data_IF_015538059776
#
_entry.id   IF_015538059776
#
_cell.length_a   1.000
_cell.length_b   1.000
_cell.length_c   1.000
_cell.angle_alpha   90.00
_cell.angle_beta   90.00
_cell.angle_gamma   90.00
#
_symmetry.space_group_name_H-M   'P 1'
#
loop_
_entity.id
_entity.type
_entity.pdbx_description
1 polymer ?
#
# COMPACT_ATOMS: atom_id res chain seq x y z
N UNK A 1 -1.53 -15.67 10.65
CA UNK A 1 -0.72 -14.31 9.67
C UNK A 1 -0.56 -13.12 10.62
N UNK A 2 -2.03 -12.85 10.70
CA UNK A 2 -2.36 -11.77 11.62
C UNK A 2 -1.50 -11.25 13.39
N UNK A 3 -1.26 -12.55 14.01
CA UNK A 3 -1.40 -12.40 15.26
C UNK A 3 0.34 -13.85 15.41
N UNK A 4 0.49 -14.25 14.80
CA UNK A 4 1.60 -15.35 14.58
C UNK A 4 3.13 -14.55 13.97
N UNK A 5 2.55 -13.39 13.14
CA UNK A 5 4.04 -12.89 12.39
C UNK A 5 5.17 -12.55 13.90
N UNK A 6 6.60 -12.76 13.51
CA UNK A 6 7.57 -11.89 14.52
C UNK A 6 7.34 -10.79 14.67
N UNK A 7 7.58 -9.87 13.36
CA UNK A 7 7.34 -8.47 13.87
C UNK A 7 6.07 -7.91 13.31
N UNK A 8 5.48 -7.10 14.40
CA UNK A 8 4.22 -6.19 14.69
C UNK A 8 4.67 -4.86 14.79
N UNK A 9 3.97 -4.04 13.89
CA UNK A 9 3.75 -2.23 14.59
C UNK A 9 2.35 -2.11 14.94
N UNK A 10 2.50 -2.39 16.30
CA UNK A 10 0.83 -1.95 16.84
C UNK A 10 0.26 -0.61 16.65
N UNK A 11 1.89 -0.42 16.94
CA UNK A 11 1.09 1.54 16.69
C UNK A 11 0.98 2.19 15.35
N UNK A 12 1.10 1.98 14.64
CA UNK A 12 0.81 2.57 12.86
C UNK A 12 -0.75 1.68 12.42
N UNK A 13 -1.35 0.86 12.54
CA UNK A 13 -2.19 0.36 12.59
C UNK A 13 -2.32 -0.14 10.83
N UNK A 14 -1.55 -1.92 11.54
CA UNK A 14 -1.26 -2.58 10.35
C UNK A 14 -2.35 -2.82 9.75
N UNK A 15 -1.96 -2.84 8.16
CA UNK A 15 -3.20 -3.56 7.44
C UNK A 15 -3.84 -4.62 7.23
N UNK A 16 -4.24 -5.63 7.44
CA UNK A 16 -5.25 -6.85 7.78
C UNK A 16 -4.86 -7.77 7.07
N UNK A 17 -4.63 -9.10 6.84
CA UNK A 17 -3.88 -9.57 5.87
C UNK A 17 -5.32 -10.09 4.89
N UNK A 18 -6.36 -10.19 5.11
CA UNK A 18 -7.61 -10.53 4.44
C UNK A 18 -8.35 -9.20 3.61
N UNK A 19 -7.73 -7.78 4.32
CA UNK A 19 -7.99 -7.32 3.30
C UNK A 19 -7.10 -6.66 2.70
N UNK A 20 -5.16 -7.07 2.93
CA UNK A 20 -4.37 -6.89 2.22
C UNK A 20 -4.45 -7.70 0.79
N UNK A 21 -5.40 -9.66 0.88
CA UNK A 21 -5.32 -10.27 -0.35
C UNK A 21 -6.73 -9.64 -1.06
N UNK A 22 -8.00 -9.02 -0.35
CA UNK A 22 -8.86 -8.38 -1.46
C UNK A 22 -8.36 -7.10 -2.29
N UNK A 23 -7.46 -6.47 -1.88
CA UNK A 23 -6.89 -5.76 -2.47
C UNK A 23 -6.24 -5.94 -3.99
N UNK A 24 -5.18 -7.03 -3.40
CA UNK A 24 -4.68 -7.77 -4.58
C UNK A 24 -5.84 -8.67 -5.92
N UNK A 25 -6.54 -9.08 -5.78
CA UNK A 25 -7.86 -9.76 -6.32
C UNK A 25 -8.20 -8.69 -7.51
N UNK A 26 -8.63 -7.51 -6.70
CA UNK A 26 -9.46 -6.25 -7.05
C UNK A 26 -8.57 -5.79 -8.38
N UNK A 27 -7.14 -5.86 -8.32
CA UNK A 27 -6.18 -5.79 -9.21
C UNK A 27 -6.76 -6.62 -10.75
N UNK A 28 -7.59 -7.76 -10.43
CA UNK A 28 -7.98 -9.02 -11.43
C UNK A 28 -6.79 -9.32 -12.04
N UNK A 29 -5.26 -9.30 -11.80
CA UNK A 29 -4.28 -9.86 -12.48
C UNK A 29 -4.04 -11.18 -12.14
N UNK A 30 -3.69 -12.22 -13.36
CA UNK A 30 -3.36 -13.58 -12.62
C UNK A 30 -2.14 -13.38 -12.33
N UNK A 31 -1.59 -13.78 -10.66
CA UNK A 31 -0.47 -13.60 -10.11
C UNK A 31 0.66 -14.88 -10.39
N UNK A 32 0.13 -15.93 -10.97
CA UNK A 32 1.16 -16.46 -11.74
C UNK A 32 1.83 -15.64 -13.08
N UNK A 33 1.37 -15.24 -13.49
CA UNK A 33 1.81 -14.03 -14.81
C UNK A 33 2.42 -12.80 -14.37
N UNK A 34 2.01 -12.28 -13.21
CA UNK A 34 2.13 -10.74 -13.18
C UNK A 34 2.93 -10.47 -11.99
N UNK A 35 3.69 -8.93 -12.27
CA UNK A 35 4.80 -8.53 -11.20
C UNK A 35 3.70 -7.96 -10.49
N UNK A 36 4.06 -7.53 -9.22
CA UNK A 36 3.49 -6.55 -7.76
C UNK A 36 4.57 -5.99 -7.61
N UNK A 37 4.04 -4.54 -7.70
CA UNK A 37 5.28 -3.42 -6.49
C UNK A 37 4.10 -2.87 -5.48
N UNK A 38 4.94 -2.82 -4.55
CA UNK A 38 3.83 -2.41 -2.85
C UNK A 38 5.23 -1.06 -2.16
N UNK A 39 4.88 0.04 -2.92
CA UNK A 39 6.04 1.20 -2.83
C UNK A 39 6.16 1.67 -1.27
N UNK A 40 4.88 1.15 -0.38
CA UNK A 40 4.91 1.65 1.00
C UNK A 40 4.60 -0.19 1.46
N UNK A 41 5.72 -0.98 1.74
CA UNK A 41 5.69 -2.16 2.21
C UNK A 41 5.47 -2.30 3.67
N UNK A 42 6.04 -0.91 4.50
CA UNK A 42 5.65 -1.42 6.14
C UNK A 42 6.32 -2.42 6.38
N UNK A 43 5.55 -3.51 7.36
CA UNK A 43 5.85 -4.08 7.69
C UNK A 43 5.72 -5.86 6.94
N UNK A 44 5.32 -5.62 5.63
CA UNK A 44 5.24 -6.60 4.17
C UNK A 44 3.73 -7.52 4.31
N UNK A 45 2.82 -6.99 4.55
CA UNK A 45 1.65 -7.72 4.66
C UNK A 45 0.96 -7.87 3.26
N UNK A 46 1.12 -6.94 2.35
CA UNK A 46 1.08 -7.45 1.28
C UNK A 46 1.62 -8.15 0.34
N UNK A 47 2.85 -8.01 0.34
CA UNK A 47 3.87 -8.52 -0.06
C UNK A 47 4.10 -10.59 0.35
N UNK A 48 3.73 -10.53 1.43
CA UNK A 48 3.32 -11.73 1.83
C UNK A 48 1.84 -12.17 1.78
N UNK A 49 0.74 -11.71 1.17
CA UNK A 49 -0.01 -11.90 0.82
C UNK A 49 -0.29 -12.55 -0.55
N UNK A 50 0.85 -11.50 -1.64
CA UNK A 50 1.21 -11.69 -3.18
C UNK A 50 1.68 -13.05 -3.33
N UNK A 51 2.55 -13.10 -2.40
CA UNK A 51 3.75 -14.50 -1.88
C UNK A 51 2.47 -16.13 -2.22
N UNK A 52 1.88 -15.69 -1.04
CA UNK A 52 1.15 -16.48 -1.07
C UNK A 52 -0.08 -16.80 -2.01
N UNK A 53 -0.54 -15.98 -3.00
CA UNK A 53 -1.12 -15.75 -3.94
C UNK A 53 -0.53 -16.94 -5.14
N UNK A 54 1.02 -16.54 -5.26
CA UNK A 54 1.53 -17.54 -6.22
C UNK A 54 2.29 -16.08 -7.42
N UNK A 55 2.22 -14.82 -6.73
CA UNK A 55 3.14 -14.12 -7.59
C UNK A 55 4.65 -14.50 -7.23
N UNK A 56 5.51 -14.21 -7.87
CA UNK A 56 6.85 -15.15 -8.44
C UNK A 56 7.88 -13.31 -8.30
N UNK A 57 7.37 -12.24 -8.92
CA UNK A 57 7.45 -11.20 -9.40
C UNK A 57 7.48 -10.11 -8.54
N UNK A 58 7.54 -9.96 -7.25
CA UNK A 58 7.37 -9.22 -5.88
C UNK A 58 8.48 -7.88 -5.75
N UNK A 59 8.35 -7.28 -5.53
CA UNK A 59 9.06 -5.95 -5.30
C UNK A 59 8.57 -5.19 -3.97
N UNK A 60 9.00 -4.84 -3.29
CA UNK A 60 8.28 -4.12 -2.32
C UNK A 60 9.36 -2.74 -1.57
N UNK A 61 9.13 -1.81 -1.45
CA UNK A 61 10.10 -0.65 -0.62
C UNK A 61 8.84 -0.17 0.57
N UNK A 62 10.14 0.63 1.12
CA UNK A 62 9.68 1.78 2.05
C UNK A 62 10.65 2.41 2.87
N UNK A 63 11.10 3.77 2.97
CA UNK A 63 11.75 4.59 3.45
C UNK A 63 12.38 4.56 4.71
N UNK A 64 11.61 3.33 5.63
CA UNK A 64 11.82 2.93 7.11
C UNK A 64 12.77 2.02 7.07
N UNK A 65 14.07 1.56 7.64
CA UNK A 65 15.27 0.83 7.43
C UNK A 65 14.42 0.04 8.74
N UNK A 66 13.64 0.19 9.61
CA UNK A 66 12.69 -0.67 10.31
C UNK A 66 11.63 -1.64 9.72
N UNK A 67 11.08 -0.98 8.62
CA UNK A 67 9.90 -1.34 8.51
C UNK A 67 10.53 -1.95 6.93
N UNK A 68 11.62 -1.88 6.84
CA UNK A 68 12.11 -2.91 5.41
C UNK A 68 12.91 -4.39 6.22
N UNK A 69 13.57 -4.18 7.38
CA UNK A 69 14.09 -4.87 8.71
C UNK A 69 12.71 -5.96 8.75
N UNK A 70 11.50 -5.55 9.26
CA UNK A 70 10.67 -6.22 9.74
C UNK A 70 9.99 -7.17 8.64
N UNK A 71 9.63 -6.21 7.50
CA UNK A 71 9.17 -7.02 6.51
C UNK A 71 10.12 -8.12 5.77
N UNK A 72 11.11 -7.79 5.75
CA UNK A 72 12.48 -9.31 5.61
C UNK A 72 11.99 -10.65 6.64
N UNK A 73 12.06 -10.06 7.62
CA UNK A 73 11.99 -11.15 9.01
C UNK A 73 10.52 -12.00 8.66
N UNK A 74 9.23 -11.31 8.33
CA UNK A 74 7.97 -11.43 8.14
C UNK A 74 7.76 -12.40 7.19
N UNK A 75 8.51 -12.07 5.87
CA UNK A 75 8.53 -12.71 4.26
C UNK A 75 9.77 -13.94 4.80
N UNK A 76 10.59 -14.14 5.44
CA UNK A 76 11.03 -15.50 6.17
C UNK A 76 9.94 -16.20 6.32
N UNK A 77 9.80 -15.66 7.54
CA UNK A 77 8.62 -16.84 8.06
C UNK A 77 7.60 -17.49 7.52
N UNK A 78 6.76 -16.66 6.81
CA UNK A 78 5.99 -16.38 6.34
C UNK A 78 6.02 -17.81 4.97
N UNK A 79 7.20 -17.57 4.47
CA UNK A 79 7.23 -18.27 2.77
C UNK A 79 8.76 -19.11 3.39
N UNK A 80 9.22 -19.69 4.38
CA UNK A 80 10.30 -20.55 4.97
C UNK A 80 11.31 -20.10 4.07
N UNK A 81 11.89 -18.83 3.96
CA UNK A 81 13.10 -18.47 2.97
C UNK A 81 13.08 -19.27 1.20
N UNK A 82 12.00 -19.17 1.39
CA UNK A 82 11.61 -19.50 -0.11
C UNK A 82 11.06 -18.67 -0.90
N UNK A 83 11.73 -18.32 -2.31
CA UNK A 83 11.24 -17.13 -3.39
C UNK A 83 10.86 -16.05 -2.88
N UNK A 84 11.99 -15.14 -1.56
CA UNK A 84 11.54 -13.62 -1.17
C UNK A 84 11.30 -13.18 -2.11
N UNK A 85 10.70 -11.76 -1.98
CA UNK A 85 10.57 -10.60 -2.64
C UNK A 85 11.45 -9.58 -1.96
N UNK A 86 11.96 -9.42 -3.06
CA UNK A 86 12.66 -8.01 -3.13
C UNK A 86 12.10 -6.73 -2.23
N UNK A 87 13.15 -6.55 -1.71
CA UNK A 87 12.70 -5.22 -0.54
C UNK A 87 14.17 -4.32 -0.53
N UNK A 88 13.72 -3.08 -0.73
CA UNK A 88 14.51 -1.89 -0.91
C UNK A 88 14.08 -0.44 0.22
N UNK A 89 15.12 -0.39 0.66
CA UNK A 89 15.36 1.04 1.57
C UNK A 89 15.24 2.45 0.52
N UNK A 90 13.88 2.97 0.43
CA UNK A 90 13.90 3.87 -0.97
C UNK A 90 12.29 4.29 -0.60
N UNK A 91 12.17 5.85 -0.61
CA UNK A 91 10.96 6.39 -0.59
C UNK A 91 10.10 6.21 -1.75
N UNK A 92 9.17 6.35 -1.77
CA UNK A 92 7.81 5.69 -3.16
C UNK A 92 7.76 6.80 -4.16
N UNK A 93 8.16 7.67 -3.93
CA UNK A 93 8.99 8.84 -5.19
C UNK A 93 9.97 8.41 -5.74
N UNK A 94 10.97 8.01 -4.80
CA UNK A 94 12.13 7.68 -5.61
C UNK A 94 12.43 5.74 -6.15
N UNK A 95 11.57 5.33 -5.70
CA UNK A 95 12.28 3.74 -6.03
C UNK A 95 12.08 3.55 -7.26
N UNK A 96 12.90 2.66 -7.89
CA UNK A 96 13.03 1.81 -8.70
C UNK A 96 12.84 0.09 -9.36
N UNK A 97 12.25 0.09 -10.55
CA UNK A 97 11.86 -1.52 -10.66
C UNK A 97 12.86 -1.63 -11.77
N UNK A 98 13.26 -3.15 -11.94
CA UNK A 98 14.16 -3.62 -12.90
C UNK A 98 13.09 -3.44 -13.97
N UNK A 99 12.39 -2.77 -15.25
CA UNK A 99 11.47 -2.69 -15.36
C UNK A 99 10.02 -2.25 -14.96
N UNK A 100 8.87 -2.71 -16.18
CA UNK A 100 7.85 -2.09 -15.73
C UNK A 100 7.27 -3.25 -14.78
N UNK A 101 5.91 -2.73 -14.13
CA UNK A 101 5.36 -3.91 -13.50
C UNK A 101 3.71 -4.13 -13.97
N UNK A 102 2.95 -5.01 -13.59
CA UNK A 102 1.42 -5.16 -14.12
C UNK A 102 0.76 -4.45 -12.99
N UNK A 103 1.15 -4.75 -11.49
CA UNK A 103 0.21 -3.67 -10.78
C UNK A 103 1.21 -3.60 -9.58
N UNK A 104 0.84 -2.10 -9.08
CA UNK A 104 0.65 -1.72 -8.00
C UNK A 104 -0.41 -1.98 -6.98
N UNK A 105 -0.46 -2.58 -5.86
CA UNK A 105 -0.95 -2.81 -4.36
C UNK A 105 -0.45 -2.33 -2.87
N UNK A 106 -1.32 -1.31 -3.20
CA UNK A 106 -0.24 -0.19 -1.80
C UNK A 106 -1.51 0.24 -0.77
N UNK A 107 -1.16 0.28 0.74
CA UNK A 107 -1.78 0.87 1.37
C UNK A 107 -0.30 2.04 2.19
N UNK A 108 -0.55 3.51 1.54
CA UNK A 108 0.28 4.51 1.66
C UNK A 108 0.26 5.03 3.19
N UNK A 109 1.34 5.61 3.75
CA UNK A 109 1.19 6.33 5.00
C UNK A 109 -0.29 6.90 5.67
N UNK A 110 -1.30 6.80 6.33
CA UNK A 110 -2.15 6.93 6.66
C UNK A 110 -2.56 8.41 7.60
N UNK A 111 -1.31 8.87 8.13
CA UNK A 111 -1.35 9.82 8.75
C UNK A 111 -0.94 9.81 10.21
N UNK A 112 -0.53 10.05 11.22
CA UNK A 112 -0.11 9.90 12.78
C UNK A 112 -1.89 9.20 13.18
N UNK A 113 -1.62 8.57 14.53
CA UNK A 113 -2.77 7.81 15.16
C UNK A 113 -3.90 9.04 15.53
N UNK A 114 -4.58 8.81 15.28
CA UNK A 114 -6.05 9.97 15.99
C UNK A 114 -5.94 9.50 17.44
N UNK A 115 -5.60 10.96 18.15
CA UNK A 115 -6.28 10.68 19.76
C UNK A 115 -7.63 11.20 19.94
N UNK A 116 -7.41 12.24 19.03
CA UNK A 116 -9.21 13.01 19.36
C UNK A 116 -8.63 14.24 20.09
N UNK A 117 -9.38 15.53 19.89
CA UNK A 117 -8.86 16.47 20.41
C UNK A 117 -8.30 17.41 19.25
N UNK A 118 -7.37 16.91 18.18
CA UNK A 118 -7.19 17.74 17.03
C UNK A 118 -7.76 18.85 16.74
N UNK A 119 -7.36 19.40 16.87
CA UNK A 119 -7.88 21.08 15.98
C UNK A 119 -7.95 20.96 14.56
N UNK A 120 -9.43 21.57 13.89
CA UNK A 120 -9.10 22.17 12.56
C UNK A 120 -8.16 22.19 11.77
N UNK A 121 -7.53 22.87 12.06
CA UNK A 121 -6.38 23.45 11.20
C UNK A 121 -5.30 22.36 11.37
N UNK A 122 -5.26 21.79 12.42
CA UNK A 122 -4.12 20.42 12.73
C UNK A 122 -4.16 19.42 11.61
N UNK A 123 -5.81 19.18 11.77
CA UNK A 123 -6.51 18.19 10.06
C UNK A 123 -6.25 18.61 9.11
N UNK A 124 -6.76 19.66 8.84
CA UNK A 124 -6.52 19.87 7.73
C UNK A 124 -4.96 20.55 7.13
N UNK A 125 -4.03 20.33 8.01
CA UNK A 125 -2.39 20.63 7.72
C UNK A 125 -2.00 19.37 7.31
N UNK A 126 -2.27 18.26 8.42
CA UNK A 126 -2.49 16.62 8.57
C UNK A 126 -2.55 16.17 6.63
N UNK A 127 -3.82 16.61 6.32
CA UNK A 127 -4.33 16.15 4.90
C UNK A 127 -3.70 16.62 3.60
N UNK A 128 -3.27 17.84 4.28
CA UNK A 128 -2.70 18.84 2.43
C UNK A 128 -1.02 17.85 2.79
N UNK A 129 -0.76 17.66 3.54
CA UNK A 129 1.07 17.13 3.98
C UNK A 129 0.62 15.45 3.28
N UNK A 130 -0.42 14.91 3.21
CA UNK A 130 -0.45 13.50 2.78
C UNK A 130 -1.03 13.50 1.51
N UNK A 131 -2.03 14.46 1.03
CA UNK A 131 -1.75 15.24 -0.59
C UNK A 131 -0.52 14.73 -1.09
N UNK A 132 0.20 16.24 -0.56
CA UNK A 132 1.51 16.11 -1.42
C UNK A 132 2.32 14.98 -1.73
N UNK A 133 2.72 14.27 -0.29
CA UNK A 133 3.18 12.81 -0.24
C UNK A 133 2.70 12.20 -1.65
N UNK A 134 1.09 11.79 -1.71
CA UNK A 134 0.75 10.77 -2.84
C UNK A 134 0.93 11.15 -3.72
N UNK A 135 0.63 12.71 -3.97
CA UNK A 135 0.56 13.02 -5.72
C UNK A 135 2.14 13.10 -5.99
N UNK A 136 3.41 12.99 -5.67
CA UNK A 136 4.73 12.85 -5.71
C UNK A 136 4.80 11.29 -5.81
N UNK A 137 4.51 10.70 -5.00
CA UNK A 137 4.66 8.95 -5.09
C UNK A 137 4.10 8.44 -6.12
N UNK A 138 2.67 8.57 -6.48
CA UNK A 138 1.99 8.08 -7.85
C UNK A 138 2.25 8.62 -9.09
N UNK A 139 2.98 9.85 -9.19
CA UNK A 139 3.97 10.60 -10.30
C UNK A 139 5.17 9.51 -10.50
N UNK A 140 5.68 9.24 -9.48
CA UNK A 140 6.81 8.06 -9.72
C UNK A 140 6.16 6.69 -10.48
N UNK A 141 5.06 6.16 -9.23
CA UNK A 141 4.94 5.01 -9.75
C UNK A 141 4.20 4.37 -11.08
N UNK A 142 3.43 5.93 -11.62
CA UNK A 142 2.13 5.95 -12.96
C UNK A 142 3.57 5.59 -13.82
N UNK A 143 4.83 6.05 -13.70
CA UNK A 143 6.11 5.60 -14.90
C UNK A 143 6.58 4.20 -14.40
N UNK A 144 6.44 3.67 -13.22
CA UNK A 144 6.71 2.00 -12.93
C UNK A 144 5.75 0.97 -14.01
N UNK A 145 4.31 1.37 -13.73
CA UNK A 145 3.41 0.93 -14.17
C UNK A 145 3.53 1.06 -15.76
N UNK A 146 3.30 -0.52 -16.17
CA UNK A 146 3.09 -1.30 -17.39
C UNK A 146 1.61 0.61 -17.66
N UNK A 147 1.77 0.74 -19.36
CA UNK A 147 0.68 1.16 -19.64
C UNK A 147 -0.43 -0.08 -19.50
N UNK A 148 -1.72 0.03 -19.10
CA UNK A 148 -2.79 -0.25 -18.63
C UNK A 148 -2.59 -0.93 -17.64
N UNK A 149 -1.54 -1.39 -16.87
CA UNK A 149 -1.22 -1.86 -15.62
C UNK A 149 -2.51 -1.12 -14.34
N UNK A 150 -2.47 -1.94 -13.72
CA UNK A 150 -3.17 -1.76 -12.66
C UNK A 150 -2.88 -1.20 -11.30
N UNK A 151 -3.46 0.04 -10.78
CA UNK A 151 -3.05 0.70 -9.49
C UNK A 151 -4.11 0.07 -7.86
N UNK A 152 -4.36 -0.14 -7.66
CA UNK A 152 -4.87 -0.92 -5.79
C UNK A 152 -4.77 0.18 -4.80
N UNK A 153 -5.03 0.85 -4.32
CA UNK A 153 -4.48 1.92 -3.51
C UNK A 153 -5.69 1.95 -2.14
N UNK A 154 -4.72 1.77 -0.94
CA UNK A 154 -5.88 2.15 0.20
C UNK A 154 -5.89 3.56 1.05
N UNK A 155 -6.66 4.60 0.18
CA UNK A 155 -6.56 6.19 0.96
C UNK A 155 -7.40 6.37 2.18
N UNK A 156 -6.65 7.11 3.38
CA UNK A 156 -7.28 7.02 4.57
C UNK A 156 -8.83 7.97 4.51
N UNK A 157 -9.33 7.67 5.26
CA UNK A 157 -10.90 8.33 5.65
C UNK A 157 -10.56 8.77 6.58
N UNK A 158 -10.76 10.36 7.02
CA UNK A 158 -11.49 11.31 8.27
C UNK A 158 -12.85 11.56 8.17
N UNK A 159 -13.64 11.02 9.33
CA UNK A 159 -14.95 11.35 9.18
C UNK A 159 -15.66 10.50 8.34
N UNK A 160 -15.65 9.50 7.34
CA UNK A 160 -16.17 9.48 6.07
C UNK A 160 -16.15 10.38 5.13
N UNK A 161 -14.40 10.65 5.25
CA UNK A 161 -14.66 11.95 3.67
C UNK A 161 -12.80 11.00 3.45
N UNK A 162 -12.95 10.97 2.15
CA UNK A 162 -11.29 10.77 1.32
C UNK A 162 -10.52 11.86 1.36
N UNK A 163 -9.37 11.79 1.67
CA UNK A 163 -8.22 12.51 1.63
C UNK A 163 -8.05 12.91 -0.10
N UNK A 164 -8.52 11.72 -0.78
CA UNK A 164 -8.40 11.81 -2.21
C UNK A 164 -9.38 12.72 -2.87
N UNK A 165 -9.37 14.19 -3.00
CA UNK A 165 -10.56 14.57 -3.52
C UNK A 165 -10.24 14.91 -5.19
N UNK A 166 -9.25 14.97 -5.35
CA UNK A 166 -8.83 15.14 -7.04
C UNK A 166 -8.23 13.53 -7.70
N UNK A 167 -8.64 13.81 -8.95
CA UNK A 167 -7.91 12.60 -9.59
C UNK A 167 -6.61 12.09 -9.60
N UNK A 168 -6.06 11.16 -9.61
CA UNK A 168 -5.09 11.13 -10.08
C UNK A 168 -4.28 11.05 -11.53
N UNK A 169 -3.21 11.98 -11.53
CA UNK A 169 -2.40 12.63 -12.80
C UNK A 169 -2.23 10.90 -13.54
N UNK A 170 -2.83 10.56 -15.00
CA UNK A 170 -2.28 9.08 -15.92
C UNK A 170 -3.15 8.38 -15.33
N UNK A 171 -4.23 8.17 -14.36
CA UNK A 171 -4.92 7.20 -13.73
C UNK A 171 -6.13 6.84 -14.26
N UNK A 172 -7.07 6.33 -14.43
CA UNK A 172 -8.26 5.91 -14.97
C UNK A 172 -9.41 5.53 -14.23
N UNK A 173 -9.91 6.16 -13.33
CA UNK A 173 -10.61 5.40 -11.96
C UNK A 173 -11.13 4.36 -12.78
N UNK A 174 -11.78 3.31 -12.07
CA UNK A 174 -12.72 1.69 -11.95
C UNK A 174 -13.12 1.60 -11.05
N UNK A 175 -12.93 1.41 -9.60
CA UNK A 175 -13.47 1.09 -8.68
C UNK A 175 -13.24 1.93 -7.11
N UNK A 176 -14.08 1.58 -6.50
CA UNK A 176 -14.01 2.31 -4.69
C UNK A 176 -14.94 1.45 -3.93
N UNK A 177 -14.07 1.17 -3.11
CA UNK A 177 -15.26 0.77 -1.77
C UNK A 177 -14.52 1.10 -0.69
N UNK A 178 -15.71 1.13 0.49
CA UNK A 178 -14.88 1.70 1.79
C UNK A 178 -15.24 0.44 2.58
N UNK A 179 -13.96 0.79 3.70
CA UNK A 179 -13.74 0.11 4.28
C UNK A 179 -13.66 0.72 6.17
N UNK A 180 -14.68 0.37 6.61
CA UNK A 180 -14.43 1.44 8.20
C UNK A 180 -14.69 0.03 9.10
N UNK A 181 -13.74 0.05 10.49
CA UNK A 181 -13.85 -0.61 11.70
C UNK A 181 -14.24 0.15 12.50
N UNK A 182 -15.54 -0.79 13.63
CA UNK A 182 -15.77 -0.11 14.69
C UNK A 182 -15.04 0.38 15.89
N UNK A 183 -14.68 1.52 16.14
CA UNK A 183 -13.93 2.29 17.30
C UNK A 183 -12.52 2.82 16.50
N UNK A 184 -12.83 2.58 14.80
CA UNK A 184 -11.40 3.41 14.44
C UNK A 184 -11.64 4.54 13.91
N UNK A 185 -11.16 5.61 13.86
CA UNK A 185 -11.20 6.94 13.17
C UNK A 185 -11.16 7.19 12.14
N UNK A 186 -9.95 6.32 11.91
CA UNK A 186 -9.65 6.37 10.21
C UNK A 186 -9.79 5.10 9.91
N UNK A 187 -10.39 5.45 8.78
CA UNK A 187 -11.57 4.62 7.76
C UNK A 187 -10.22 4.09 6.25
N UNK A 188 -10.56 3.55 5.72
CA UNK A 188 -9.98 3.22 4.34
C UNK A 188 -10.80 3.38 3.30
N UNK A 189 -10.38 3.81 2.01
CA UNK A 189 -11.09 4.54 0.91
C UNK A 189 -10.57 3.58 -0.26
N UNK A 190 -10.48 2.09 -0.40
CA UNK A 190 -9.80 1.23 -1.96
C UNK A 190 -10.35 1.90 -2.99
N UNK A 191 -9.27 2.29 -3.84
CA UNK A 191 -9.67 2.61 -5.28
C UNK A 191 -8.71 1.62 -6.28
N UNK A 192 -9.69 1.93 -7.38
CA UNK A 192 -8.92 0.61 -7.89
C UNK A 192 -8.69 1.53 -9.68
N UNK A 193 -7.31 1.98 -10.14
CA UNK A 193 -7.09 2.43 -11.67
C UNK A 193 -6.28 1.69 -12.37
N UNK A 194 -6.60 1.99 -13.57
CA UNK A 194 -5.81 1.88 -14.31
C UNK A 194 -4.86 2.97 -15.27
N UNK A 195 -3.76 2.78 -15.31
CA UNK A 195 -2.60 3.55 -15.86
C UNK A 195 -3.34 3.96 -17.42
N UNK A 196 -2.75 5.29 -17.63
CA UNK A 196 -3.59 5.67 -19.09
C UNK A 196 -2.30 6.20 -19.55
#
# INVERSE_FOLDING_TARGET
RDFGRPARDAKSGMLLPKLARMMINLSGVEPTRASLLDPFCGSGTILMEAALMGFKEIVGSDISEKAVKDSKKNLRWALHDKNLPEILLAPADEVKTDGHVDVVVTEPFLGPPQRGGESKAQLEKMKADLVRLYQKSFANIHSLLKPGGKLVVAFPTFGGASVMTKPLEGFKPQERFVYERAGQRVGREIRVYVRV
#
